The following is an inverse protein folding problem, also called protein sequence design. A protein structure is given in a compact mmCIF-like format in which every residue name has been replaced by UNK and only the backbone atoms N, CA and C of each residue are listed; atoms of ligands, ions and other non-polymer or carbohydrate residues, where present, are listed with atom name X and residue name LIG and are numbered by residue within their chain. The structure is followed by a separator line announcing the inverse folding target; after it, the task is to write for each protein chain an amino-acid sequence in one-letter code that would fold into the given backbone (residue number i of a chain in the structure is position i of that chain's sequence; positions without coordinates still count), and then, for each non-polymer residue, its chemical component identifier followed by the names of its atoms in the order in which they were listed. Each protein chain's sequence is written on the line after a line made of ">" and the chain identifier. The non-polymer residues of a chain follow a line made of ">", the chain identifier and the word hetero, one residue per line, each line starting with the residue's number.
data_IF_889866541887
#
_entry.id   IF_889866541887
#
_cell.length_a   1.000
_cell.length_b   1.000
_cell.length_c   1.000
_cell.angle_alpha   90.00
_cell.angle_beta   90.00
_cell.angle_gamma   90.00
#
_symmetry.space_group_name_H-M   'P 1'
#
loop_
_entity.id
_entity.type
_entity.pdbx_description
1 polymer ?
#
# COMPACT_ATOMS: atom_id res chain seq x y z
N UNK A 1 89.80 -9.59 20.98
CA UNK A 1 89.24 -8.14 21.55
C UNK A 1 88.13 -7.47 20.64
N UNK A 2 87.17 -8.35 20.42
CA UNK A 2 85.57 -8.18 20.80
C UNK A 2 85.23 -6.74 20.66
N UNK A 3 83.66 -6.60 20.22
CA UNK A 3 83.04 -5.77 19.95
C UNK A 3 82.84 -4.01 20.38
N UNK A 4 82.87 -4.00 19.13
CA UNK A 4 81.62 -2.55 19.27
C UNK A 4 81.38 -2.36 17.33
N UNK A 5 81.08 -3.56 17.10
CA UNK A 5 80.20 -2.97 15.77
C UNK A 5 78.78 -3.97 15.66
N UNK A 6 78.23 -3.37 16.62
CA UNK A 6 76.84 -3.96 16.73
C UNK A 6 75.74 -2.79 17.03
N UNK A 7 75.44 -1.60 16.21
CA UNK A 7 74.28 -0.75 16.28
C UNK A 7 73.55 0.34 15.45
N UNK A 8 74.24 -0.63 13.87
CA UNK A 8 73.98 -0.30 12.76
C UNK A 8 72.97 -1.02 11.66
N UNK A 9 73.13 -2.36 11.97
CA UNK A 9 72.64 -3.35 11.23
C UNK A 9 71.49 -4.36 12.00
N UNK A 10 71.25 -3.65 12.89
CA UNK A 10 70.19 -4.20 14.01
C UNK A 10 69.11 -3.47 13.68
N UNK A 11 69.41 -2.04 13.41
CA UNK A 11 68.27 -0.69 13.05
C UNK A 11 67.50 -1.17 11.69
N UNK A 12 68.90 -1.48 10.94
CA UNK A 12 67.97 -1.49 9.64
C UNK A 12 67.56 -3.15 9.48
N UNK A 13 67.87 -3.91 10.06
CA UNK A 13 66.81 -5.14 10.09
C UNK A 13 65.45 -4.84 10.38
N UNK A 14 65.51 -3.96 11.67
CA UNK A 14 64.52 -4.05 12.52
C UNK A 14 63.14 -2.80 11.48
N UNK A 15 63.81 -1.82 10.47
CA UNK A 15 63.62 -0.97 9.85
C UNK A 15 62.79 -1.93 8.38
N UNK A 16 63.32 -2.69 8.08
CA UNK A 16 63.14 -3.82 7.18
C UNK A 16 62.10 -5.01 7.35
N UNK A 17 62.00 -5.34 9.05
CA UNK A 17 60.99 -6.34 9.24
C UNK A 17 59.34 -5.61 9.51
N UNK A 18 59.58 -4.11 10.03
CA UNK A 18 58.40 -3.14 10.01
C UNK A 18 58.22 -2.71 8.58
N UNK A 19 58.54 -2.73 7.72
CA UNK A 19 58.25 -2.72 6.26
C UNK A 19 58.00 -4.09 5.42
N UNK A 20 58.38 -5.27 6.15
CA UNK A 20 57.54 -6.73 5.56
C UNK A 20 55.86 -6.64 6.33
N UNK A 21 55.76 -6.22 7.87
CA UNK A 21 54.52 -5.73 8.07
C UNK A 21 53.43 -4.57 7.60
N UNK A 22 53.98 -3.68 6.96
CA UNK A 22 53.23 -2.49 6.79
C UNK A 22 53.29 -3.19 4.79
N UNK A 23 53.69 -3.80 4.11
CA UNK A 23 53.79 -4.06 3.06
C UNK A 23 52.56 -5.48 2.99
N UNK A 24 52.28 -6.06 3.75
CA UNK A 24 51.61 -7.31 3.88
C UNK A 24 49.93 -6.76 4.42
N UNK A 25 48.78 -6.49 3.24
CA UNK A 25 47.69 -6.34 2.79
C UNK A 25 47.14 -5.50 2.36
N UNK A 26 47.55 -4.61 1.51
CA UNK A 26 46.84 -4.53 -0.06
C UNK A 26 46.59 -5.48 -0.52
N UNK A 27 45.45 -5.99 0.07
CA UNK A 27 44.59 -6.93 -0.93
C UNK A 27 44.08 -5.80 -1.85
N UNK A 28 44.40 -5.66 -3.06
CA UNK A 28 44.23 -5.15 -4.27
C UNK A 28 42.80 -6.50 -4.43
N UNK A 29 41.66 -6.07 -3.73
CA UNK A 29 40.48 -6.54 -4.18
C UNK A 29 39.80 -5.65 -5.35
N UNK A 30 40.66 -6.34 -6.41
CA UNK A 30 39.81 -6.71 -7.50
C UNK A 30 38.35 -6.80 -7.12
N UNK A 31 37.84 -5.93 -6.92
CA UNK A 31 36.06 -6.28 -7.20
C UNK A 31 36.02 -6.83 -8.64
N UNK A 32 35.84 -8.08 -8.27
CA UNK A 32 35.32 -8.90 -9.59
C UNK A 32 33.96 -7.91 -9.95
N UNK A 33 33.85 -7.40 -10.72
CA UNK A 33 32.79 -7.31 -11.42
C UNK A 33 32.23 -8.34 -11.29
N UNK A 34 31.04 -8.86 -10.40
CA UNK A 34 30.20 -9.48 -10.69
C UNK A 34 29.42 -8.91 -12.18
N UNK A 35 29.69 -9.17 -13.04
CA UNK A 35 28.97 -9.21 -14.08
C UNK A 35 27.11 -9.18 -12.99
N UNK A 36 26.66 -8.23 -13.09
CA UNK A 36 25.46 -7.69 -12.92
C UNK A 36 24.85 -8.79 -13.06
N UNK A 37 24.21 -9.97 -12.49
CA UNK A 37 23.27 -10.86 -12.98
C UNK A 37 22.06 -10.39 -13.51
N UNK A 38 21.44 -9.64 -14.77
CA UNK A 38 20.62 -9.32 -15.36
C UNK A 38 19.31 -9.96 -13.80
N UNK A 39 19.01 -9.31 -12.91
CA UNK A 39 17.99 -9.83 -11.91
C UNK A 39 16.38 -10.16 -12.76
N UNK A 40 16.23 -11.30 -13.50
CA UNK A 40 15.47 -11.28 -14.27
C UNK A 40 13.97 -10.84 -14.13
N UNK A 41 13.46 -9.68 -14.20
CA UNK A 41 12.05 -9.59 -14.19
C UNK A 41 10.93 -11.10 -14.56
N UNK A 42 10.45 -11.55 -13.56
CA UNK A 42 9.82 -13.06 -13.64
C UNK A 42 8.56 -12.58 -14.48
N UNK A 43 8.20 -12.69 -15.51
CA UNK A 43 7.22 -12.59 -16.86
C UNK A 43 6.18 -13.58 -16.11
N UNK A 44 4.93 -13.29 -16.31
CA UNK A 44 4.05 -14.10 -15.76
C UNK A 44 3.70 -15.34 -16.56
N UNK A 45 3.02 -16.02 -15.84
CA UNK A 45 2.71 -18.09 -16.58
C UNK A 45 1.55 -16.95 -17.33
N UNK A 46 1.04 -17.38 -18.36
CA UNK A 46 0.25 -17.37 -19.64
C UNK A 46 0.10 -15.94 -20.52
N UNK A 47 1.35 -15.03 -20.17
CA UNK A 47 0.81 -13.62 -20.57
C UNK A 47 0.88 -14.05 -22.14
N UNK A 48 0.22 -13.16 -22.87
CA UNK A 48 -0.31 -13.12 -24.27
C UNK A 48 0.22 -12.11 -24.67
N UNK A 49 0.69 -10.73 -24.34
CA UNK A 49 1.22 -9.24 -24.78
C UNK A 49 1.91 -8.90 -23.26
N UNK A 50 3.08 -8.43 -23.59
CA UNK A 50 3.50 -7.47 -22.50
C UNK A 50 3.78 -5.88 -23.50
N UNK A 51 3.42 -5.00 -22.21
CA UNK A 51 3.28 -3.19 -22.26
C UNK A 51 4.26 -2.89 -21.86
N UNK A 52 5.16 -2.08 -22.04
CA UNK A 52 6.38 -1.68 -21.89
C UNK A 52 6.13 -0.16 -21.47
N UNK A 53 6.05 0.58 -20.62
CA UNK A 53 5.95 2.27 -20.13
C UNK A 53 7.21 2.92 -20.29
N UNK A 54 6.91 4.09 -20.55
CA UNK A 54 8.09 4.75 -20.99
C UNK A 54 9.42 5.08 -19.54
N UNK A 55 8.44 5.09 -18.28
CA UNK A 55 9.26 4.87 -17.06
C UNK A 55 9.93 3.61 -16.46
N UNK A 56 9.83 2.67 -17.69
CA UNK A 56 10.67 0.96 -17.49
C UNK A 56 9.67 0.36 -16.46
N UNK A 57 8.60 0.49 -16.31
CA UNK A 57 7.30 -0.40 -15.99
C UNK A 57 6.71 -1.52 -16.97
N UNK A 58 6.88 -2.56 -16.96
CA UNK A 58 6.29 -3.88 -17.52
C UNK A 58 4.99 -3.89 -17.08
N UNK A 59 3.97 -4.34 -18.09
CA UNK A 59 2.52 -4.90 -17.57
C UNK A 59 2.69 -5.90 -18.98
N UNK A 60 2.04 -7.22 -18.09
CA UNK A 60 1.90 -8.41 -18.96
C UNK A 60 0.48 -8.19 -18.64
N UNK A 61 -0.02 -8.78 -19.99
CA UNK A 61 -1.31 -9.25 -20.19
C UNK A 61 -1.55 -10.90 -20.02
N UNK A 62 -2.23 -11.03 -18.97
CA UNK A 62 -2.08 -12.71 -18.54
C UNK A 62 -3.30 -13.13 -19.10
N UNK A 63 -3.83 -14.07 -19.64
CA UNK A 63 -4.71 -15.02 -19.83
C UNK A 63 -5.68 -14.78 -18.54
N UNK A 64 -6.70 -14.28 -18.90
CA UNK A 64 -7.70 -14.44 -17.36
C UNK A 64 -7.52 -16.00 -16.74
N UNK A 65 -7.65 -16.71 -17.67
CA UNK A 65 -7.91 -17.98 -16.68
C UNK A 65 -6.56 -18.52 -15.79
N UNK A 66 -5.36 -18.15 -16.21
CA UNK A 66 -4.16 -18.12 -15.93
C UNK A 66 -3.57 -17.11 -15.06
N UNK A 67 -4.49 -16.13 -14.57
CA UNK A 67 -4.00 -15.13 -13.12
C UNK A 67 -3.44 -15.82 -11.92
N UNK A 68 -2.73 -15.11 -11.10
CA UNK A 68 -2.51 -15.70 -9.75
C UNK A 68 -3.51 -15.95 -8.96
N UNK A 69 -4.81 -15.85 -8.83
CA UNK A 69 -6.20 -16.10 -8.09
C UNK A 69 -6.29 -17.69 -7.75
N UNK A 70 -5.96 -17.94 -9.24
CA UNK A 70 -6.14 -19.82 -9.25
C UNK A 70 -5.25 -20.60 -8.71
N UNK A 71 -4.33 -20.12 -7.94
CA UNK A 71 -3.46 -20.91 -7.05
C UNK A 71 -3.73 -20.92 -5.89
N UNK A 72 -4.79 -20.61 -5.30
CA UNK A 72 -5.82 -20.49 -4.25
C UNK A 72 -6.37 -21.72 -4.02
N UNK A 73 -6.15 -22.32 -2.70
CA UNK A 73 -6.77 -23.92 -2.84
C UNK A 73 -8.10 -24.13 -3.22
N UNK A 74 -8.95 -22.99 -2.35
CA UNK A 74 -10.50 -23.08 -2.93
C UNK A 74 -11.07 -22.67 -4.28
N UNK A 75 -10.22 -21.88 -5.11
CA UNK A 75 -9.86 -21.59 -6.56
C UNK A 75 -9.90 -22.10 -7.72
N UNK A 76 -9.52 -23.80 -7.66
CA UNK A 76 -9.27 -24.53 -8.58
C UNK A 76 -9.74 -24.54 -10.08
N UNK A 77 -11.02 -24.52 -9.55
CA UNK A 77 -12.06 -24.99 -10.11
C UNK A 77 -13.39 -23.30 -10.39
N UNK A 78 -12.47 -22.49 -10.24
CA UNK A 78 -13.98 -21.38 -9.54
C UNK A 78 -14.43 -20.90 -10.97
N UNK A 79 -15.75 -20.79 -11.33
CA UNK A 79 -16.18 -19.79 -12.53
C UNK A 79 -15.99 -18.28 -12.05
N UNK A 80 -14.98 -18.05 -13.69
CA UNK A 80 -15.23 -16.25 -13.00
C UNK A 80 -16.33 -15.79 -13.27
N UNK A 81 -17.00 -14.82 -12.95
CA UNK A 81 -17.68 -13.70 -13.11
C UNK A 81 -17.67 -12.89 -13.16
N UNK A 82 -17.45 -12.10 -14.60
CA UNK A 82 -17.45 -10.91 -15.43
C UNK A 82 -17.56 -9.67 -14.98
N UNK A 83 -18.88 -9.84 -14.37
CA UNK A 83 -19.48 -8.75 -13.60
C UNK A 83 -20.28 -8.85 -12.74
N UNK A 84 -20.98 -7.84 -11.88
CA UNK A 84 -21.93 -8.06 -10.95
C UNK A 84 -23.26 -7.60 -11.54
N UNK A 85 -24.35 -8.12 -10.72
CA UNK A 85 -25.43 -8.25 -11.26
C UNK A 85 -25.72 -6.53 -10.84
N UNK A 86 -25.40 -5.86 -9.82
CA UNK A 86 -25.47 -4.29 -10.04
C UNK A 86 -24.69 -3.88 -9.72
N UNK A 87 -24.35 -2.89 -10.13
CA UNK A 87 -23.05 -1.73 -9.99
C UNK A 87 -23.67 -0.78 -9.04
N UNK A 88 -23.12 -0.65 -7.82
CA UNK A 88 -23.60 0.63 -6.99
C UNK A 88 -23.09 1.58 -7.42
N UNK A 89 -23.82 3.39 -7.17
CA UNK A 89 -23.31 4.52 -7.93
C UNK A 89 -21.80 4.48 -6.90
N UNK A 90 -21.08 4.89 -7.32
CA UNK A 90 -19.42 5.61 -7.22
C UNK A 90 -19.78 6.94 -6.30
N UNK A 91 -19.08 6.88 -5.36
CA UNK A 91 -18.84 8.48 -4.57
C UNK A 91 -18.82 9.20 -5.29
N UNK A 92 -18.77 10.79 -5.02
CA UNK A 92 -19.13 11.53 -5.71
C UNK A 92 -17.51 12.40 -6.50
N UNK A 93 -16.82 12.10 -7.12
CA UNK A 93 -15.66 12.76 -7.60
C UNK A 93 -16.15 14.10 -8.09
N UNK A 94 -14.82 15.06 -7.82
CA UNK A 94 -14.93 16.52 -8.33
C UNK A 94 -15.17 16.65 -9.38
N UNK A 95 -16.29 17.71 -10.20
CA UNK A 95 -16.66 17.41 -11.59
C UNK A 95 -16.08 17.96 -12.65
N UNK A 96 -14.53 18.60 -12.45
CA UNK A 96 -13.45 19.09 -13.00
C UNK A 96 -12.06 18.00 -12.71
N UNK A 97 -12.25 16.92 -12.66
CA UNK A 97 -11.04 16.01 -12.73
C UNK A 97 -10.81 15.28 -13.73
N UNK A 98 -9.50 15.17 -13.95
CA UNK A 98 -9.25 14.54 -15.07
C UNK A 98 -9.38 13.38 -14.70
N UNK A 99 -9.36 12.24 -15.77
CA UNK A 99 -9.58 10.88 -15.66
C UNK A 99 -8.44 10.05 -14.98
N UNK A 100 -8.68 9.10 -14.40
CA UNK A 100 -7.53 8.13 -13.93
C UNK A 100 -7.01 7.72 -14.79
N UNK A 101 -5.55 7.95 -14.30
CA UNK A 101 -4.92 7.19 -15.56
C UNK A 101 -3.39 6.86 -14.98
N UNK A 102 -3.20 5.58 -15.80
CA UNK A 102 -1.66 4.70 -16.08
C UNK A 102 -1.08 5.04 -16.54
N UNK A 103 0.42 5.13 -16.80
CA UNK A 103 1.10 5.66 -17.75
C UNK A 103 1.46 4.60 -18.96
N UNK A 104 1.43 3.01 -18.62
CA UNK A 104 1.40 2.23 -19.86
C UNK A 104 0.13 2.24 -20.38
N UNK A 105 -0.85 2.90 -20.60
CA UNK A 105 -1.75 3.74 -21.52
C UNK A 105 -1.33 3.99 -22.19
N UNK A 106 -0.50 5.00 -22.33
CA UNK A 106 -0.11 5.32 -23.39
C UNK A 106 0.87 4.68 -24.63
N UNK A 107 1.07 3.47 -24.40
CA UNK A 107 1.44 2.22 -25.16
C UNK A 107 1.16 1.10 -25.77
N UNK A 108 -0.25 1.19 -25.27
CA UNK A 108 -1.27 0.59 -25.92
C UNK A 108 -2.48 0.01 -24.67
N UNK A 109 -3.23 -1.20 -24.83
CA UNK A 109 -4.11 -1.69 -23.75
C UNK A 109 -4.04 -3.36 -24.42
N UNK A 110 -4.64 -4.12 -22.83
CA UNK A 110 -4.76 -5.50 -22.95
C UNK A 110 -5.74 -5.74 -23.98
N UNK A 111 -5.57 -7.05 -24.44
CA UNK A 111 -6.65 -7.60 -25.45
C UNK A 111 -7.90 -8.31 -24.28
N UNK A 112 -8.64 -8.52 -25.31
CA UNK A 112 -10.08 -9.43 -24.35
C UNK A 112 -9.85 -10.43 -24.11
N UNK A 113 -10.12 -10.89 -22.63
CA UNK A 113 -9.98 -12.26 -21.93
C UNK A 113 -8.33 -12.50 -21.70
N UNK A 114 -8.11 -10.78 -21.14
CA UNK A 114 -6.72 -10.98 -20.13
C UNK A 114 -6.71 -9.87 -19.38
N UNK A 115 -5.74 -9.86 -18.54
CA UNK A 115 -5.28 -8.76 -17.23
C UNK A 115 -4.64 -8.21 -16.85
N UNK A 116 -4.11 -7.04 -16.99
CA UNK A 116 -2.91 -6.67 -16.93
C UNK A 116 -2.25 -6.63 -15.82
N UNK A 117 -1.11 -6.87 -15.26
CA UNK A 117 0.05 -7.66 -14.34
C UNK A 117 0.92 -6.89 -14.31
N UNK A 118 1.01 -6.11 -13.47
CA UNK A 118 2.78 -5.14 -13.31
C UNK A 118 3.82 -6.45 -12.96
N UNK A 119 4.49 -5.81 -13.94
CA UNK A 119 5.60 -7.24 -13.74
C UNK A 119 6.45 -6.54 -12.37
N UNK A 120 6.90 -7.51 -11.10
CA UNK A 120 7.69 -7.15 -10.22
C UNK A 120 9.56 -7.49 -10.60
N UNK A 121 10.15 -6.65 -9.69
CA UNK A 121 11.85 -7.46 -9.55
C UNK A 121 11.54 -8.13 -8.68
N UNK A 122 12.68 -9.16 -9.11
CA UNK A 122 13.33 -10.63 -7.67
C UNK A 122 13.46 -9.90 -6.84
N UNK A 123 13.91 -8.98 -6.60
CA UNK A 123 14.50 -8.39 -5.29
C UNK A 123 13.24 -7.77 -4.59
N UNK A 124 12.10 -7.05 -5.06
CA UNK A 124 10.95 -6.75 -4.37
C UNK A 124 10.10 -7.95 -3.77
N UNK A 125 10.28 -9.01 -4.55
CA UNK A 125 9.72 -10.24 -3.39
C UNK A 125 10.38 -10.33 -1.93
N UNK A 126 11.66 -10.45 -2.01
CA UNK A 126 12.49 -10.58 -1.13
C UNK A 126 12.66 -8.98 -0.20
N UNK A 127 11.88 -8.22 -0.19
CA UNK A 127 11.75 -7.07 0.49
C UNK A 127 10.31 -7.04 1.29
N UNK A 128 9.61 -8.06 1.08
CA UNK A 128 8.57 -7.84 1.76
C UNK A 128 8.14 -7.69 2.93
N UNK A 129 8.36 -6.60 3.50
CA UNK A 129 8.11 -5.41 4.76
C UNK A 129 7.07 -7.11 5.44
N UNK A 130 7.71 -7.61 6.57
CA UNK A 130 7.56 -8.25 7.83
C UNK A 130 6.28 -7.49 8.56
N UNK A 131 4.99 -7.82 7.97
CA UNK A 131 3.82 -7.30 8.60
C UNK A 131 3.34 -7.87 9.89
N UNK A 132 3.41 -7.01 11.12
CA UNK A 132 2.87 -7.48 12.27
C UNK A 132 1.49 -7.49 12.63
N UNK A 133 0.60 -8.27 13.26
CA UNK A 133 -0.83 -8.53 13.30
C UNK A 133 -1.61 -7.22 13.87
N UNK A 134 -2.14 -6.89 13.29
CA UNK A 134 -3.20 -5.68 13.48
C UNK A 134 -4.06 -5.68 14.34
N UNK A 135 -3.96 -5.50 15.83
CA UNK A 135 -5.19 -5.72 16.72
C UNK A 135 -6.64 -4.26 16.39
N UNK A 136 -7.40 -4.92 16.60
CA UNK A 136 -8.88 -3.92 16.40
C UNK A 136 -9.34 -3.49 17.58
N UNK A 137 -9.08 -3.49 18.40
CA UNK A 137 -9.74 -2.84 19.79
C UNK A 137 -9.20 -1.82 20.27
N UNK A 138 -9.77 -0.43 19.76
CA UNK A 138 -9.12 0.98 20.09
C UNK A 138 -8.98 1.22 21.66
N UNK A 139 -9.30 0.42 22.28
CA UNK A 139 -9.46 0.21 23.76
C UNK A 139 -8.17 -0.69 24.42
N UNK A 140 -7.53 -1.26 24.37
CA UNK A 140 -6.03 -1.17 24.78
C UNK A 140 -4.95 -0.56 24.39
N UNK A 141 -4.94 -0.11 25.51
CA UNK A 141 -3.16 0.85 25.71
C UNK A 141 -2.18 -0.44 26.12
N UNK A 142 -1.64 -0.44 24.92
CA UNK A 142 -0.20 -1.43 25.21
C UNK A 142 0.50 -0.85 23.89
N UNK A 143 1.83 -0.39 24.35
CA UNK A 143 2.89 -0.02 23.41
C UNK A 143 2.68 -1.03 22.11
N UNK A 144 2.58 -0.24 21.25
CA UNK A 144 2.55 -0.96 19.60
C UNK A 144 3.97 -0.96 19.31
N UNK A 145 4.48 -2.49 19.57
CA UNK A 145 5.55 -3.15 18.90
C UNK A 145 5.59 -2.54 17.41
N UNK A 146 4.62 -2.63 17.02
CA UNK A 146 4.45 -2.18 15.31
C UNK A 146 5.04 -0.99 14.74
N UNK A 147 5.63 -0.85 13.78
CA UNK A 147 6.74 0.41 13.60
C UNK A 147 5.42 0.49 12.58
N UNK A 148 4.25 0.91 12.50
CA UNK A 148 3.31 0.97 12.24
C UNK A 148 2.08 2.29 12.77
N UNK A 149 2.36 3.29 12.20
CA UNK A 149 1.20 5.12 12.27
C UNK A 149 -0.18 5.10 11.46
N UNK A 150 -1.01 5.33 12.24
CA UNK A 150 -2.54 5.33 11.76
C UNK A 150 -3.22 6.25 12.33
N UNK A 151 -3.17 7.35 11.35
CA UNK A 151 -4.67 8.40 11.42
C UNK A 151 -5.39 8.04 10.51
N UNK A 152 -6.67 7.62 11.40
CA UNK A 152 -8.18 7.04 11.37
C UNK A 152 -8.70 7.00 11.54
N UNK A 153 -10.08 7.23 10.96
CA UNK A 153 -11.99 6.93 11.60
C UNK A 153 -12.11 5.62 11.06
N UNK A 154 -12.58 5.25 12.54
CA UNK A 154 -13.51 3.66 12.55
C UNK A 154 -15.00 3.89 12.77
N UNK A 155 -15.57 2.92 12.11
CA UNK A 155 -17.12 3.00 12.04
C UNK A 155 -17.38 1.44 12.37
N UNK A 156 -18.57 1.04 13.26
CA UNK A 156 -19.30 -0.03 12.94
C UNK A 156 -20.67 -0.25 13.82
N UNK A 157 -21.47 -0.76 12.63
CA UNK A 157 -23.01 -1.00 12.82
C UNK A 157 -23.32 -2.37 12.55
N UNK A 158 -23.98 -2.99 13.07
CA UNK A 158 -24.70 -4.32 12.79
C UNK A 158 -23.61 -5.66 12.16
N UNK A 159 -24.17 -5.93 10.73
CA UNK A 159 -23.83 -6.00 9.50
C UNK A 159 -23.78 -5.31 8.44
N UNK A 160 -22.84 -5.12 7.73
CA UNK A 160 -22.20 -4.26 6.56
C UNK A 160 -21.36 -5.35 5.60
N UNK A 161 -22.43 -4.63 4.10
CA UNK A 161 -22.34 -5.19 3.44
C UNK A 161 -21.03 -4.66 1.95
N UNK A 162 -20.53 -3.70 2.59
CA UNK A 162 -19.49 -2.63 1.80
C UNK A 162 -19.72 -1.72 2.45
N UNK A 163 -18.06 -0.61 1.96
CA UNK A 163 -17.57 0.31 2.25
C UNK A 163 -17.35 1.20 0.70
N UNK A 164 -17.37 2.78 0.92
CA UNK A 164 -17.09 3.49 0.53
C UNK A 164 -16.28 4.76 0.56
N UNK A 165 -15.32 5.78 -0.29
CA UNK A 165 -15.42 6.60 0.38
C UNK A 165 -14.65 7.73 -1.12
N UNK A 166 -14.61 8.75 -1.51
CA UNK A 166 -13.98 9.35 -2.54
C UNK A 166 -12.18 9.97 -1.54
N UNK A 167 -11.09 9.75 -2.18
CA UNK A 167 -9.97 9.81 -1.49
C UNK A 167 -8.94 10.96 -2.71
N UNK A 168 -7.92 11.57 -1.99
CA UNK A 168 -7.59 12.64 -2.84
C UNK A 168 -5.92 11.49 -3.05
N UNK A 169 -6.03 11.86 -3.87
CA UNK A 169 -4.18 10.91 -3.70
C UNK A 169 -3.23 11.98 -4.31
N UNK A 170 -2.13 11.57 -3.20
CA UNK A 170 -0.87 12.04 -2.92
C UNK A 170 0.44 11.62 -3.30
N UNK A 171 1.59 12.16 -3.40
CA UNK A 171 2.73 11.25 -3.71
C UNK A 171 3.86 11.89 -2.54
N UNK A 172 3.26 11.14 -1.09
CA UNK A 172 4.24 11.68 -0.02
C UNK A 172 5.91 11.17 -0.51
N UNK A 173 6.51 11.96 0.68
CA UNK A 173 7.91 11.40 0.61
C UNK A 173 8.27 10.33 1.72
N UNK A 174 8.65 9.47 1.26
CA UNK A 174 8.98 8.53 2.06
C UNK A 174 10.16 7.90 1.93
N UNK A 175 10.80 7.80 3.62
CA UNK A 175 12.39 7.19 3.71
C UNK A 175 12.21 5.64 3.36
N UNK A 176 13.63 5.50 3.16
CA UNK A 176 14.25 4.15 2.72
C UNK A 176 13.41 2.71 3.27
N UNK A 177 12.95 2.32 2.03
CA UNK A 177 12.46 0.68 2.72
C UNK A 177 11.01 1.02 3.94
N UNK A 178 10.33 2.69 3.64
CA UNK A 178 9.72 2.57 4.10
C UNK A 178 8.04 2.38 3.34
N UNK A 179 7.00 3.10 3.62
CA UNK A 179 5.68 3.07 2.87
C UNK A 179 4.87 4.33 3.47
N UNK A 180 3.58 4.82 2.68
CA UNK A 180 2.36 5.66 3.38
C UNK A 180 1.78 4.91 2.14
N UNK A 181 0.21 4.89 3.17
CA UNK A 181 -0.88 4.60 2.51
C UNK A 181 -2.23 5.55 2.58
N UNK A 182 -3.14 5.29 1.84
CA UNK A 182 -4.04 6.07 2.08
C UNK A 182 -5.42 4.73 1.30
N UNK A 183 -6.18 4.24 2.71
CA UNK A 183 -6.84 3.34 2.35
C UNK A 183 -8.28 3.43 2.97
N UNK A 184 -8.63 2.13 2.42
CA UNK A 184 -10.75 1.57 3.09
C UNK A 184 -10.35 0.33 3.71
N UNK A 185 -10.06 0.11 4.92
CA UNK A 185 -10.05 -1.02 5.46
C UNK A 185 -11.86 -1.55 5.64
N UNK A 186 -12.05 -3.01 5.68
CA UNK A 186 -13.60 -3.76 5.52
C UNK A 186 -13.23 -4.96 6.61
N UNK A 187 -13.35 -5.43 7.77
CA UNK A 187 -12.92 -6.19 8.42
C UNK A 187 -13.99 -6.97 9.49
N UNK A 188 -13.54 -7.92 9.73
CA UNK A 188 -14.70 -8.75 10.19
C UNK A 188 -13.71 -9.97 11.27
N UNK A 189 -14.43 -10.68 12.20
CA UNK A 189 -13.85 -11.82 13.43
C UNK A 189 -12.52 -10.99 14.37
N UNK A 190 -12.48 -12.04 14.99
CA UNK A 190 -11.88 -11.32 16.60
C UNK A 190 -10.28 -11.04 16.24
N UNK A 191 -9.32 -10.46 16.66
CA UNK A 191 -8.45 -10.17 16.30
C UNK A 191 -6.53 -11.20 15.47
N UNK A 192 -7.30 -12.50 16.67
CA UNK A 192 -6.19 -13.87 16.11
C UNK A 192 -6.91 -14.32 14.90
N UNK A 193 -7.97 -13.89 14.38
CA UNK A 193 -8.28 -14.63 13.04
C UNK A 193 -9.00 -13.57 12.17
N UNK A 194 -9.08 -12.63 12.33
CA UNK A 194 -9.16 -10.85 11.43
C UNK A 194 -9.12 -11.09 9.89
N UNK A 195 -10.44 -11.34 9.50
CA UNK A 195 -10.86 -11.15 7.94
C UNK A 195 -10.24 -9.32 7.67
N UNK A 196 -9.37 -9.26 7.08
CA UNK A 196 -9.42 -7.81 6.08
C UNK A 196 -9.50 -7.80 4.61
N UNK A 197 -10.17 -6.93 4.05
CA UNK A 197 -10.15 -6.81 2.78
C UNK A 197 -9.43 -4.98 2.50
N UNK A 198 -8.41 -4.41 1.92
CA UNK A 198 -8.12 -3.21 1.87
C UNK A 198 -7.67 -2.51 0.87
N UNK A 199 -7.89 -1.20 0.71
CA UNK A 199 -7.74 -0.73 -0.86
C UNK A 199 -7.77 0.51 -1.09
N UNK A 200 -6.97 1.48 -1.41
CA UNK A 200 -6.17 2.35 -1.46
C UNK A 200 -5.03 2.77 -2.70
N UNK A 201 -4.31 3.85 -2.03
CA UNK A 201 -2.97 4.16 -2.93
C UNK A 201 -1.92 3.96 -1.96
N UNK A 202 -1.16 3.58 -2.58
CA UNK A 202 0.45 3.34 -1.73
C UNK A 202 1.77 4.07 -2.14
N UNK A 203 2.64 4.45 -1.36
CA UNK A 203 3.64 5.37 -2.19
C UNK A 203 5.05 3.86 -1.08
N UNK A 204 5.62 4.03 -2.31
CA UNK A 204 6.92 2.71 -1.53
C UNK A 204 8.42 3.53 -1.71
N UNK A 205 9.05 3.26 -0.74
CA UNK A 205 10.71 3.65 -1.17
C UNK A 205 11.31 2.69 -1.85
N UNK A 206 12.22 2.45 -2.62
CA UNK A 206 12.67 3.69 -3.48
C UNK A 206 11.80 4.27 -4.72
N UNK A 207 10.89 3.43 -5.26
CA UNK A 207 9.99 4.21 -6.02
C UNK A 207 9.53 5.12 -6.17
N UNK A 208 8.92 5.86 -5.08
CA UNK A 208 8.50 7.14 -4.82
C UNK A 208 7.58 7.37 -5.80
N UNK A 209 6.19 7.00 -6.04
CA UNK A 209 5.12 6.86 -7.21
C UNK A 209 3.60 6.39 -6.42
N UNK A 210 2.89 7.05 -6.62
CA UNK A 210 1.60 6.59 -6.16
C UNK A 210 0.73 5.68 -6.32
N UNK A 211 0.91 4.60 -6.33
CA UNK A 211 0.05 3.67 -6.76
C UNK A 211 -1.10 2.59 -6.05
N UNK A 212 -2.09 2.32 -7.64
CA UNK A 212 -3.28 1.83 -6.68
C UNK A 212 -2.75 0.45 -6.44
N UNK A 213 -3.51 0.29 -5.16
CA UNK A 213 -3.06 -1.10 -4.59
C UNK A 213 -4.78 -1.63 -3.59
N UNK A 214 -4.40 -2.87 -3.62
CA UNK A 214 -4.91 -3.92 -2.56
C UNK A 214 -4.73 -4.51 -1.52
N UNK A 215 -5.12 -5.24 -0.69
CA UNK A 215 -4.55 -6.29 0.38
C UNK A 215 -5.75 -6.76 1.11
N UNK A 216 -5.40 -8.31 1.47
CA UNK A 216 -6.66 -9.15 1.78
C UNK A 216 -6.17 -10.00 2.80
N UNK A 217 -6.14 -10.45 4.26
CA UNK A 217 -5.62 -11.50 4.88
C UNK A 217 -7.47 -12.42 5.21
N UNK A 218 -7.12 -13.74 5.73
CA UNK A 218 -8.43 -14.57 6.60
C UNK A 218 -7.60 -14.91 8.06
N UNK A 219 -6.54 -14.66 8.28
CA UNK A 219 -6.31 -15.06 9.47
C UNK A 219 -5.05 -14.22 10.42
N UNK A 220 -5.35 -12.73 10.66
CA UNK A 220 -4.86 -12.02 11.01
C UNK A 220 -3.55 -11.56 11.01
N UNK A 221 -3.35 -11.25 9.58
CA UNK A 221 -1.79 -11.70 9.32
C UNK A 221 -0.83 -12.14 9.99
N UNK A 222 -1.54 -13.35 10.49
CA UNK A 222 -0.04 -14.61 10.44
C UNK A 222 0.40 -15.38 9.44
N UNK A 223 -0.09 -15.53 8.66
CA UNK A 223 0.08 -16.36 7.55
C UNK A 223 -0.54 -16.45 5.92
N UNK A 224 -1.78 -15.56 5.59
CA UNK A 224 -2.10 -15.67 4.83
C UNK A 224 -2.49 -13.93 4.78
N UNK A 225 -2.19 -13.28 3.53
CA UNK A 225 -2.66 -11.94 2.52
C UNK A 225 -1.26 -11.26 2.30
N UNK A 226 -1.09 -10.50 1.84
CA UNK A 226 0.09 -9.81 0.84
C UNK A 226 -0.95 -8.82 0.21
N UNK A 227 0.11 -7.95 -1.20
CA UNK A 227 -0.49 -6.61 -1.40
C UNK A 227 -1.12 -7.25 -3.20
N UNK A 228 -2.00 -6.99 -3.73
CA UNK A 228 -2.43 -7.30 -5.16
C UNK A 228 -2.38 -8.97 -5.33
N UNK A 229 -1.65 -9.40 -6.53
CA UNK A 229 -1.97 -10.33 -7.09
C UNK A 229 -0.71 -10.83 -6.47
N UNK A 230 0.25 -10.82 -5.45
CA UNK A 230 1.51 -11.49 -5.24
C UNK A 230 0.68 -12.98 -4.48
N UNK A 231 -0.41 -12.69 -4.23
CA UNK A 231 -0.63 -13.94 -3.22
C UNK A 231 -1.99 -14.70 -3.74
N UNK A 232 -2.73 -15.62 -4.01
CA UNK A 232 -3.67 -15.99 -5.19
C UNK A 232 -5.05 -15.88 -4.15
N UNK A 233 -6.07 -14.87 -4.95
CA UNK A 233 -7.05 -14.88 -3.87
C UNK A 233 -8.24 -13.74 -4.58
N UNK A 234 -7.51 -12.67 -5.05
CA UNK A 234 -8.00 -11.87 -5.74
C UNK A 234 -8.73 -11.93 -7.15
N UNK A 235 -9.58 -12.11 -7.75
CA UNK A 235 -10.00 -12.57 -9.14
C UNK A 235 -10.42 -11.32 -9.98
N UNK A 236 -9.16 -10.92 -10.55
CA UNK A 236 -9.42 -9.76 -11.50
C UNK A 236 -10.00 -9.82 -12.86
N UNK A 237 -10.88 -9.15 -13.13
CA UNK A 237 -11.61 -9.14 -14.19
C UNK A 237 -11.57 -7.58 -15.12
N UNK A 238 -10.57 -6.95 -14.56
CA UNK A 238 -10.52 -5.99 -15.60
C UNK A 238 -9.47 -5.49 -16.45
N UNK A 239 -9.31 -5.30 -17.20
CA UNK A 239 -8.03 -5.07 -18.72
C UNK A 239 -8.14 -3.66 -18.96
N UNK A 240 -8.70 -3.08 -18.08
CA UNK A 240 -7.72 -1.44 -18.20
C UNK A 240 -6.79 -1.08 -17.48
N UNK A 241 -7.00 -1.46 -16.18
CA UNK A 241 -6.47 -1.12 -14.26
C UNK A 241 -5.50 -2.17 -14.08
N UNK A 242 -4.15 -1.52 -13.99
CA UNK A 242 -3.33 -2.72 -13.37
C UNK A 242 -3.01 -2.16 -12.03
N UNK A 243 -3.31 -3.57 -10.74
CA UNK A 243 -2.67 -3.20 -9.46
C UNK A 243 -1.15 -2.64 -9.43
N UNK A 244 -0.34 -2.11 -8.74
CA UNK A 244 0.76 -1.66 -8.40
C UNK A 244 0.81 -1.09 -9.44
N UNK A 245 0.73 -0.56 -10.33
CA UNK A 245 0.96 0.68 -11.29
C UNK A 245 0.46 1.69 -10.88
N UNK A 246 1.39 3.26 -10.93
CA UNK A 246 1.15 4.10 -11.15
C UNK A 246 0.10 5.09 -11.52
N UNK A 247 -0.48 5.70 -10.72
CA UNK A 247 -1.24 6.53 -10.89
C UNK A 247 -1.72 8.09 -10.72
N UNK A 248 -2.12 8.34 -12.07
CA UNK A 248 -2.18 10.21 -12.32
C UNK A 248 -3.93 10.51 -12.46
N UNK A 249 -3.76 12.13 -12.42
CA UNK A 249 -2.72 13.05 -11.69
C UNK A 249 -3.27 12.70 -10.00
N UNK A 250 -2.20 13.14 -9.28
CA UNK A 250 -1.79 13.07 -7.86
C UNK A 250 -1.94 15.35 -7.77
N UNK A 251 -2.52 14.86 -6.47
CA UNK A 251 -3.22 16.36 -6.19
C UNK A 251 -1.51 17.08 -5.68
N UNK A 252 -1.86 18.64 -5.36
CA UNK A 252 -0.73 19.97 -5.09
C UNK A 252 -0.92 20.71 -3.88
N UNK A 253 -0.44 21.11 -3.05
CA UNK A 253 -0.63 22.27 -2.02
C UNK A 253 -1.16 23.19 -2.75
N UNK A 254 -2.12 23.83 -2.13
CA UNK A 254 -2.69 24.87 -2.24
C UNK A 254 -2.96 25.17 -3.79
N UNK A 255 -3.62 23.92 -4.92
CA UNK A 255 -3.73 23.55 -6.03
C UNK A 255 -5.16 22.73 -6.33
N UNK A 256 -5.06 22.26 -7.52
CA UNK A 256 -5.96 21.90 -7.94
C UNK A 256 -5.84 20.03 -7.08
N UNK A 257 -6.68 19.58 -6.56
CA UNK A 257 -6.95 18.34 -5.69
C UNK A 257 -7.48 17.45 -6.75
N UNK A 258 -7.36 15.88 -6.74
CA UNK A 258 -7.28 15.23 -7.58
C UNK A 258 -7.83 13.99 -6.74
N UNK A 259 -9.09 13.26 -6.64
CA UNK A 259 -9.75 12.16 -6.16
C UNK A 259 -10.18 11.26 -6.56
N UNK A 260 -10.19 9.95 -6.07
CA UNK A 260 -10.38 8.58 -6.70
C UNK A 260 -12.23 8.08 -5.67
N UNK A 261 -12.95 7.30 -6.91
CA UNK A 261 -13.66 7.04 -6.13
C UNK A 261 -13.33 5.61 -5.48
N UNK A 262 -13.31 4.96 -3.74
CA UNK A 262 -13.20 3.82 -4.21
C UNK A 262 -14.51 3.36 -3.29
N UNK A 263 -14.78 1.74 -4.13
CA UNK A 263 -16.08 1.10 -3.53
C UNK A 263 -15.67 -0.14 -3.50
N UNK A 264 -15.91 -1.07 -2.68
CA UNK A 264 -15.80 -2.13 -1.56
C UNK A 264 -17.27 -2.79 -1.33
N UNK A 265 -17.85 -3.81 -1.73
CA UNK A 265 -19.41 -4.00 -1.60
C UNK A 265 -19.69 -5.64 -1.82
N UNK A 266 -20.12 -6.10 -1.24
CA UNK A 266 -20.65 -7.85 -1.55
C UNK A 266 -21.77 -7.98 -2.32
N UNK A 267 -21.58 -8.58 -2.91
CA UNK A 267 -22.92 -9.00 -3.73
C UNK A 267 -22.69 -10.61 -4.48
N UNK A 268 -23.92 -11.36 -4.26
CA UNK A 268 -23.86 -12.78 -4.15
C UNK A 268 -22.55 -13.32 -3.90
N UNK A 269 -22.09 -13.19 -2.62
CA UNK A 269 -21.25 -14.03 -1.97
C UNK A 269 -19.61 -13.30 -2.35
N UNK A 270 -19.88 -12.45 -2.99
CA UNK A 270 -18.40 -12.04 -3.60
C UNK A 270 -18.05 -10.40 -3.33
N UNK A 271 -16.85 -10.07 -2.86
CA UNK A 271 -16.40 -8.77 -2.55
C UNK A 271 -15.88 -8.15 -3.29
N UNK A 272 -16.45 -7.30 -4.37
CA UNK A 272 -15.99 -6.52 -5.28
C UNK A 272 -15.33 -5.42 -5.28
N UNK A 273 -14.38 -5.03 -5.74
CA UNK A 273 -13.56 -3.75 -5.70
C UNK A 273 -13.67 -2.91 -7.26
N UNK A 274 -14.40 -1.69 -6.89
CA UNK A 274 -14.65 -0.53 -7.67
C UNK A 274 -13.95 0.60 -8.07
N UNK A 275 -12.78 1.51 -8.29
CA UNK A 275 -12.55 2.15 -8.43
C UNK A 275 -13.07 3.42 -9.81
N UNK A 276 -13.47 4.19 -9.20
CA UNK A 276 -14.46 5.21 -10.24
C UNK A 276 -15.74 4.38 -10.41
N UNK A 277 -15.92 4.34 -11.86
CA UNK A 277 -17.01 3.32 -12.42
C UNK A 277 -16.11 2.64 -12.93
N UNK A 278 -14.88 1.82 -12.48
CA UNK A 278 -14.53 0.30 -13.16
C UNK A 278 -14.44 -0.37 -12.25
N UNK A 279 -15.26 -1.42 -12.37
CA UNK A 279 -14.95 -2.46 -11.76
C UNK A 279 -13.53 -3.44 -11.94
N UNK A 280 -12.67 -3.64 -11.18
CA UNK A 280 -11.39 -4.10 -10.86
C UNK A 280 -11.52 -5.86 -10.70
N UNK A 281 -12.13 -6.25 -10.00
CA UNK A 281 -12.27 -7.61 -9.82
C UNK A 281 -13.41 -7.84 -8.37
N UNK A 282 -12.85 -9.00 -7.54
CA UNK A 282 -13.52 -9.43 -6.30
C UNK A 282 -12.50 -10.53 -5.78
N UNK A 283 -12.92 -10.52 -4.75
CA UNK A 283 -12.59 -11.55 -3.50
C UNK A 283 -14.03 -12.57 -3.24
N UNK A 284 -13.86 -13.97 -3.94
CA UNK A 284 -14.58 -14.95 -3.50
C UNK A 284 -14.71 -15.07 -1.80
N UNK A 285 -15.89 -15.15 -1.45
CA UNK A 285 -15.82 -15.11 0.20
C UNK A 285 -15.68 -16.58 0.92
N UNK A 286 -15.71 -17.22 -0.43
CA UNK A 286 -15.28 -18.71 0.59
C UNK A 286 -13.63 -18.88 0.50
N UNK A 287 -12.87 -17.60 0.63
CA UNK A 287 -11.68 -17.12 0.86
C UNK A 287 -11.46 -17.43 2.63
N UNK A 288 -12.83 -16.47 3.07
CA UNK A 288 -12.64 -16.03 4.43
C UNK A 288 -13.70 -16.71 5.10
N UNK A 289 -13.22 -16.42 6.40
CA UNK A 289 -13.87 -17.28 7.83
C UNK A 289 -14.77 -16.20 8.37
N UNK A 290 -14.72 -14.99 7.91
CA UNK A 290 -15.72 -14.09 8.95
C UNK A 290 -16.21 -13.02 7.92
N UNK A 291 -15.42 -12.41 6.72
CA UNK A 291 -15.62 -11.98 5.77
C UNK A 291 -16.77 -12.66 4.62
N UNK A 292 -16.77 -13.59 4.99
CA UNK A 292 -17.82 -14.73 4.16
C UNK A 292 -19.03 -14.84 4.17
N UNK A 293 -19.16 -13.86 5.61
CA UNK A 293 -20.85 -13.48 5.77
C UNK A 293 -21.24 -12.01 6.03
N UNK A 294 -20.21 -10.76 6.46
CA UNK A 294 -20.47 -9.87 6.14
C UNK A 294 -19.40 -9.32 7.40
N UNK A 295 -19.23 -7.88 6.82
CA UNK A 295 -18.12 -7.19 7.74
C UNK A 295 -18.54 -6.63 8.73
N UNK A 296 -17.85 -6.48 10.07
CA UNK A 296 -18.36 -5.55 11.18
C UNK A 296 -17.95 -3.94 11.22
N UNK A 297 -16.45 -4.01 10.96
CA UNK A 297 -15.98 -2.59 11.06
C UNK A 297 -15.72 -2.21 9.73
N UNK A 298 -15.87 -0.70 9.30
CA UNK A 298 -15.12 -0.62 8.06
C UNK A 298 -13.85 0.96 9.13
N UNK A 299 -12.96 1.01 8.24
CA UNK A 299 -11.71 2.09 8.64
C UNK A 299 -11.28 2.52 7.47
N UNK A 300 -11.12 4.51 7.43
CA UNK A 300 -10.96 4.69 6.07
C UNK A 300 -9.58 5.90 7.04
N UNK A 301 -8.72 6.27 6.27
CA UNK A 301 -7.58 6.70 6.21
C UNK A 301 -6.08 6.69 6.13
N UNK A 302 -4.86 6.89 7.04
CA UNK A 302 -3.55 6.84 6.54
C UNK A 302 -2.86 5.72 7.50
N UNK A 303 -1.95 5.01 6.73
CA UNK A 303 -1.12 3.98 7.54
C UNK A 303 0.25 4.78 6.86
N UNK A 304 1.15 4.30 7.90
CA UNK A 304 2.84 4.34 7.90
C UNK A 304 3.21 3.29 8.37
N UNK A 305 4.79 3.56 7.72
CA UNK A 305 5.50 2.07 8.29
C UNK A 305 6.80 3.02 8.90
N UNK A 306 6.91 3.80 10.13
CA UNK A 306 8.08 4.28 10.76
C UNK A 306 9.26 3.44 10.93
N UNK A 307 10.40 2.97 10.56
CA UNK A 307 11.14 1.97 10.81
C UNK A 307 12.10 2.98 12.23
N UNK A 308 12.20 4.06 12.29
CA UNK A 308 12.86 4.94 13.58
C UNK A 308 14.16 4.43 13.11
N UNK A 309 14.59 4.67 12.30
CA UNK A 309 16.35 4.73 11.64
C UNK A 309 16.92 5.65 12.31
N UNK A 310 17.83 5.38 13.29
CA UNK A 310 18.48 6.32 14.51
C UNK A 310 17.61 6.44 15.31
N UNK A 311 17.25 6.10 16.19
CA UNK A 311 16.56 6.29 16.99
C UNK A 311 15.56 7.20 17.59
N UNK A 312 14.51 7.80 16.23
CA UNK A 312 13.87 9.18 16.07
C UNK A 312 13.16 8.44 14.63
N UNK A 313 11.50 9.32 15.33
CA UNK A 313 10.89 9.32 14.22
C UNK A 313 11.05 9.87 12.45
N UNK A 314 10.76 8.94 11.49
CA UNK A 314 11.78 9.04 10.09
C UNK A 314 10.44 10.37 9.35
N UNK A 315 11.39 10.75 8.37
CA UNK A 315 10.73 11.52 7.65
C UNK A 315 9.55 11.15 6.52
N UNK A 316 9.35 10.34 6.71
CA UNK A 316 7.91 9.48 5.95
C UNK A 316 7.17 10.41 6.24
N UNK A 317 5.95 10.99 5.52
CA UNK A 317 4.82 11.71 5.11
C UNK A 317 3.71 10.94 4.83
N UNK A 318 2.75 11.24 6.10
CA UNK A 318 1.06 10.53 5.91
C UNK A 318 0.19 11.28 4.76
N UNK A 319 -0.46 10.89 4.13
CA UNK A 319 -1.50 11.36 2.96
C UNK A 319 -0.30 12.54 2.08
N UNK A 320 -0.62 13.94 2.64
CA UNK A 320 -0.07 15.09 1.95
C UNK A 320 1.14 15.52 2.83
N UNK A 321 1.17 14.66 3.88
CA UNK A 321 2.61 15.22 4.56
C UNK A 321 2.14 16.75 5.55
N UNK A 322 1.06 17.10 5.17
CA UNK A 322 0.34 17.96 6.34
C UNK A 322 -0.52 17.43 7.00
N UNK A 323 -0.65 18.03 7.93
CA UNK A 323 -1.86 17.77 9.40
C UNK A 323 -3.21 17.98 8.46
N UNK A 324 -4.56 17.34 9.50
CA UNK A 324 -5.38 17.22 8.64
C UNK A 324 -6.12 18.31 9.19
N UNK A 325 -5.76 19.36 9.85
CA UNK A 325 -6.46 20.72 10.64
C UNK A 325 -6.36 21.47 9.44
N UNK A 326 -4.91 21.44 8.50
CA UNK A 326 -5.28 22.69 7.71
C UNK A 326 -6.56 22.12 6.44
N UNK A 327 -6.76 21.55 6.61
CA UNK A 327 -8.35 21.28 5.77
C UNK A 327 -7.71 21.22 4.41
N UNK A 328 -8.98 21.63 3.22
CA UNK A 328 -8.96 20.99 2.16
C UNK A 328 -8.07 22.03 1.07
N UNK A 329 -7.83 21.53 0.12
CA UNK A 329 -6.48 21.94 -0.68
C UNK A 329 -5.28 21.53 -0.21
N UNK A 330 -4.98 21.40 1.12
CA UNK A 330 -3.48 21.20 1.86
C UNK A 330 -3.38 20.02 2.63
N UNK A 331 -4.34 19.28 3.23
CA UNK A 331 -4.28 17.78 3.98
C UNK A 331 -4.92 16.97 3.00
N UNK A 332 -4.94 15.72 3.55
CA UNK A 332 -5.42 14.97 2.87
C UNK A 332 -6.43 14.46 3.31
N UNK A 333 -7.44 13.74 2.55
CA UNK A 333 -8.73 13.55 2.76
C UNK A 333 -9.72 12.43 2.19
N UNK A 334 -10.26 12.21 3.09
CA UNK A 334 -11.53 11.27 2.51
C UNK A 334 -12.91 11.84 2.81
N UNK A 335 -14.02 11.45 1.67
CA UNK A 335 -15.36 12.66 1.58
C UNK A 335 -16.23 11.49 0.87
N UNK A 336 -17.50 11.78 1.30
CA UNK A 336 -18.61 10.84 0.77
C UNK A 336 -18.94 9.41 1.30
N UNK A 337 -17.76 8.80 2.56
CA UNK A 337 -17.61 7.96 3.19
C UNK A 337 -19.37 7.18 3.61
N UNK A 338 -19.39 6.12 3.53
CA UNK A 338 -20.38 5.52 3.16
C UNK A 338 -20.49 3.74 3.82
N UNK A 339 -21.41 3.45 4.33
CA UNK A 339 -21.51 1.96 4.34
C UNK A 339 -22.62 1.12 3.39
N UNK A 340 -22.37 0.10 2.63
CA UNK A 340 -23.76 -0.83 2.65
C UNK A 340 -24.13 -1.39 3.50
N UNK A 341 -25.63 -1.68 3.59
CA UNK A 341 -26.54 -2.13 4.47
C UNK A 341 -27.18 -3.55 3.51
N UNK A 342 -27.66 -4.33 4.60
CA UNK A 342 -28.34 -5.37 4.04
C UNK A 342 -29.66 -5.72 2.97
N UNK A 343 -29.83 -4.30 2.68
CA UNK A 343 -30.83 -3.81 1.55
C UNK A 343 -29.92 -3.19 0.35
N UNK A 344 -28.55 -3.63 0.26
CA UNK A 344 -27.94 -3.11 -0.68
C UNK A 344 -27.93 -1.93 -1.48
N UNK A 345 -27.96 -0.85 -0.66
CA UNK A 345 -28.06 0.21 -0.52
C UNK A 345 -26.73 0.99 0.27
N UNK A 346 -25.97 1.72 -0.48
CA UNK A 346 -24.86 2.76 0.40
C UNK A 346 -25.92 3.88 0.79
N UNK A 347 -25.37 3.88 2.57
CA UNK A 347 -25.98 5.17 3.47
C UNK A 347 -24.60 6.05 3.63
N UNK A 348 -24.71 7.21 3.86
CA UNK A 348 -24.04 7.92 4.50
C UNK A 348 -23.61 7.54 5.63
N UNK A 349 -22.26 7.71 6.43
CA UNK A 349 -22.09 7.48 7.78
C UNK A 349 -22.08 8.63 8.43
N UNK A 350 -22.71 8.80 9.63
CA UNK A 350 -23.32 9.62 10.37
C UNK A 350 -21.77 10.44 10.89
N UNK A 351 -21.54 11.56 11.04
CA UNK A 351 -20.05 12.16 11.54
C UNK A 351 -20.07 12.09 13.21
N UNK A 352 -20.91 11.94 14.10
CA UNK A 352 -20.61 11.43 15.00
C UNK A 352 -20.48 10.28 15.51
N UNK A 353 -20.97 9.28 14.50
CA UNK A 353 -20.61 7.68 14.75
C UNK A 353 -19.42 7.25 14.65
N UNK A 354 -18.23 8.11 14.01
CA UNK A 354 -17.13 8.00 13.57
C UNK A 354 -16.07 7.93 14.98
N UNK A 355 -15.35 6.81 15.17
CA UNK A 355 -14.34 7.00 16.12
C UNK A 355 -12.87 7.67 15.75
N UNK A 356 -12.64 8.42 16.06
CA UNK A 356 -11.23 9.13 15.91
C UNK A 356 -10.14 8.22 16.67
N UNK A 357 -8.74 7.69 15.62
CA UNK A 357 -7.87 7.56 15.90
C UNK A 357 -6.18 7.58 15.30
N UNK A 358 -5.34 8.19 16.26
CA UNK A 358 -4.20 8.11 15.76
C UNK A 358 -2.71 8.04 16.34
N UNK A 359 -2.18 6.76 16.16
CA UNK A 359 -0.83 6.49 17.19
C UNK A 359 -0.13 7.42 17.57
N UNK A 360 0.43 8.41 17.18
CA UNK A 360 0.88 9.75 17.12
C UNK A 360 0.49 10.90 16.98
N UNK A 361 -0.43 11.38 17.71
CA UNK A 361 -1.02 12.83 17.25
C UNK A 361 -0.38 13.57 16.59
N UNK A 362 0.93 13.73 17.65
CA UNK A 362 1.75 14.90 17.24
C UNK A 362 2.96 14.94 16.24
N UNK A 363 2.39 13.84 15.71
CA UNK A 363 3.38 13.03 14.07
C UNK A 363 2.23 13.22 12.83
N UNK A 364 1.45 12.61 12.74
CA UNK A 364 0.04 12.42 12.57
C UNK A 364 -1.01 12.42 12.64
N UNK A 365 -2.11 13.71 12.30
CA UNK A 365 -3.38 13.71 12.94
C UNK A 365 -4.63 13.28 12.03
N UNK A 366 -5.64 12.96 12.70
CA UNK A 366 -7.16 13.29 12.32
C UNK A 366 -8.26 14.02 12.48
N UNK A 367 -8.94 14.83 11.53
CA UNK A 367 -9.97 15.71 12.05
C UNK A 367 -11.23 15.34 11.37
N UNK A 368 -12.27 15.00 11.58
CA UNK A 368 -13.24 14.96 11.32
C UNK A 368 -14.54 16.07 11.26
N UNK A 369 -14.19 16.41 9.85
CA UNK A 369 -15.24 17.60 9.21
C UNK A 369 -16.38 17.97 10.03
N UNK A 370 -16.68 19.26 10.81
CA UNK A 370 -18.33 19.37 10.91
C UNK A 370 -19.23 19.75 10.12
N UNK A 371 -19.00 20.21 9.16
CA UNK A 371 -19.85 20.46 7.68
C UNK A 371 -19.84 19.24 6.65
N UNK A 372 -21.22 19.06 5.83
CA UNK A 372 -20.90 18.56 4.87
C UNK A 372 -21.78 18.71 3.80
N UNK A 373 -21.13 20.18 3.57
CA UNK A 373 -21.30 21.45 2.74
C UNK A 373 -20.68 21.03 0.92
N UNK A 374 -20.84 22.01 0.03
CA UNK A 374 -19.77 21.72 -1.01
C UNK A 374 -20.01 20.10 -1.82
N UNK A 375 -20.78 19.48 -1.29
CA UNK A 375 -21.12 17.71 -2.13
C UNK A 375 -19.65 16.92 -1.89
N UNK A 376 -19.38 17.39 -0.34
CA UNK A 376 -18.22 16.46 0.65
C UNK A 376 -19.02 15.47 1.36
N UNK A 377 -20.00 15.54 1.58
CA UNK A 377 -20.87 14.43 2.37
C UNK A 377 -20.27 14.74 3.72
N UNK A 378 -20.34 13.38 4.65
CA UNK A 378 -19.32 13.04 5.46
C UNK A 378 -18.15 12.75 5.29
N UNK A 379 -17.40 13.41 5.49
CA UNK A 379 -15.57 13.73 5.57
C UNK A 379 -14.31 13.75 6.45
N UNK A 380 -13.72 13.66 6.16
CA UNK A 380 -12.27 13.85 6.95
C UNK A 380 -11.10 14.51 6.74
N UNK A 381 -10.06 14.89 7.35
CA UNK A 381 -8.64 15.39 6.59
C UNK A 381 -7.64 14.67 7.86
N UNK A 382 -6.84 13.90 7.03
CA UNK A 382 -5.74 13.26 7.98
C UNK A 382 -4.25 13.73 7.36
N UNK A 383 -3.48 13.13 7.73
CA UNK A 383 -1.47 13.66 7.18
C UNK A 383 -0.86 14.01 8.31
N UNK A 384 0.13 14.12 7.92
CA UNK A 384 1.51 14.62 8.91
C UNK A 384 2.61 14.51 7.93
N UNK A 385 4.00 15.35 8.67
CA UNK A 385 5.09 15.05 8.41
C UNK A 385 5.78 14.44 8.77
N UNK A 386 5.36 13.14 9.47
CA UNK A 386 6.37 12.53 10.41
C UNK A 386 7.46 13.61 11.24
N UNK A 387 8.62 13.29 10.57
CA UNK A 387 9.56 13.87 11.60
C UNK A 387 9.56 15.43 12.09
N UNK A 388 8.75 16.09 12.93
CA UNK A 388 8.87 17.52 12.72
C UNK A 388 9.29 18.08 14.33
N UNK A 389 9.66 19.76 14.38
CA UNK A 389 9.83 20.13 15.84
C UNK A 389 8.63 19.55 16.72
N UNK A 390 7.41 18.86 16.49
CA UNK A 390 5.93 18.45 17.30
C UNK A 390 6.14 16.91 17.45
N UNK A 391 7.49 15.73 16.17
CA UNK A 391 7.30 14.77 16.88
C UNK A 391 8.93 14.26 16.02
N UNK A 392 9.54 14.72 17.42
CA UNK A 392 11.18 14.37 17.73
C UNK A 392 11.57 13.05 17.87
N UNK A 393 10.54 12.35 18.47
CA UNK A 393 10.56 10.67 18.79
C UNK A 393 9.81 9.98 18.66
#
# INVERSE_FOLDING_TARGET
>A
MAYVVNNKLECFLCFLFALSYVLGDSFVGGRRIETTKNKGFIKQKGTIKTIEDEDGDTIDCVDIYQQPAFDHPFLKNHIIQMKPNSIPSSPKENSYQAELFQNWHKNGQCPEGTVPIRRTQEDEYTRGVKWIPRRTQLNHSFYDISNHEHAIVSFGVGEIYGARASLNVWNPVVDDGEFSLAQIWVLAGPDEELNTIEAGWKVTSPENKTKLFTFWTSDGYQSTGCFNLECPGFVQVNKNFSLDSPIEPVSRYSAQQFDIGITIYKENGKWWFQVQDQVLGYWPGTIFNYLGSSAGIIEWGGEVYNAELGGHHTRTQMGSGHFGNEGYGKASYFRNIGYMDNSGKFIDVEAQTLKKYATRPSCYNVEVANNTNGGFGTHFYFGGPGYSTQCAN
#
